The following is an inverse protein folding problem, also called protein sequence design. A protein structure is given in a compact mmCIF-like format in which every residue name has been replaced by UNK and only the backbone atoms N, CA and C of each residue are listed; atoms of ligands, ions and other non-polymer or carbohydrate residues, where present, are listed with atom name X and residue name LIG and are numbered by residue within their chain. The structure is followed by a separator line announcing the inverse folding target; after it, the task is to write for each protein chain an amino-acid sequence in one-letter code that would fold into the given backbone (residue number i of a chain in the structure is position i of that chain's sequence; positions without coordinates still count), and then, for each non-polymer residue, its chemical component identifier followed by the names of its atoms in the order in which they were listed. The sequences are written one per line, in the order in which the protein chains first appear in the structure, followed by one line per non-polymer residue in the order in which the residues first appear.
data_IF_201978697411
#
_entry.id   IF_201978697411
#
_cell.length_a   1.000
_cell.length_b   1.000
_cell.length_c   1.000
_cell.angle_alpha   90.00
_cell.angle_beta   90.00
_cell.angle_gamma   90.00
#
_symmetry.space_group_name_H-M   'P 1'
#
loop_
_entity.id
_entity.type
_entity.pdbx_description
1 polymer ?
#
# COMPACT_ATOMS: atom_id res chain seq x y z
N UNK A 1 -50.38 1.92 9.45
CA UNK A 1 -49.75 2.18 10.88
C UNK A 1 -48.98 1.13 10.61
N UNK A 2 -47.70 1.07 9.88
CA UNK A 2 -46.81 -0.23 9.95
C UNK A 2 -45.01 0.02 9.90
N UNK A 3 -44.76 1.25 9.92
CA UNK A 3 -43.53 1.86 9.97
C UNK A 3 -42.32 1.79 10.82
N UNK A 4 -43.50 1.75 11.71
CA UNK A 4 -42.82 2.19 13.42
C UNK A 4 -42.05 1.06 13.96
N UNK A 5 -42.23 0.19 13.61
CA UNK A 5 -41.37 -0.94 13.70
C UNK A 5 -40.39 -1.68 13.18
N UNK A 6 -40.00 -0.87 12.13
CA UNK A 6 -39.23 -1.44 10.92
C UNK A 6 -38.00 -0.48 11.10
N UNK A 7 -37.71 0.68 11.85
CA UNK A 7 -37.19 1.64 12.58
C UNK A 7 -36.26 1.12 13.41
N UNK A 8 -36.80 0.43 14.41
CA UNK A 8 -36.70 -0.24 15.66
C UNK A 8 -35.23 -1.13 15.13
N UNK A 9 -35.15 -2.26 14.06
CA UNK A 9 -34.47 -3.33 13.56
C UNK A 9 -33.32 -2.70 12.85
N UNK A 10 -33.64 -1.49 12.42
CA UNK A 10 -32.04 -1.26 11.45
C UNK A 10 -31.37 -0.77 12.69
N UNK A 11 -31.77 0.22 14.05
CA UNK A 11 -30.88 1.11 14.95
C UNK A 11 -30.10 -0.12 16.09
N UNK A 12 -30.88 -1.10 15.60
CA UNK A 12 -30.34 -2.49 16.34
C UNK A 12 -29.05 -2.98 15.80
N UNK A 13 -28.80 -2.79 14.31
CA UNK A 13 -27.90 -3.74 13.60
C UNK A 13 -26.46 -2.60 13.07
N UNK A 14 -26.59 -1.44 13.85
CA UNK A 14 -25.61 -0.23 13.87
C UNK A 14 -24.46 0.05 15.11
N UNK A 15 -25.10 -1.27 16.07
CA UNK A 15 -24.11 -1.19 17.75
C UNK A 15 -23.47 -2.27 17.41
N UNK A 16 -22.96 -3.29 16.79
CA UNK A 16 -22.59 -4.58 16.77
C UNK A 16 -21.07 -4.36 16.42
N UNK A 17 -20.80 -3.29 15.69
CA UNK A 17 -19.48 -3.14 15.43
C UNK A 17 -17.93 -2.63 16.39
N UNK A 18 -17.96 -3.98 17.38
CA UNK A 18 -16.88 -4.03 18.01
C UNK A 18 -15.62 -4.41 17.17
N UNK A 19 -15.22 -3.61 16.45
CA UNK A 19 -13.97 -3.92 15.96
C UNK A 19 -13.11 -4.72 16.75
N UNK A 20 -12.58 -5.92 16.87
CA UNK A 20 -11.52 -6.53 17.38
C UNK A 20 -10.45 -6.06 16.96
N UNK A 21 -9.65 -4.85 17.26
CA UNK A 21 -8.51 -4.36 16.63
C UNK A 21 -7.25 -5.68 17.07
N UNK A 22 -7.43 -6.42 16.18
CA UNK A 22 -5.74 -7.73 16.56
C UNK A 22 -4.82 -6.63 16.17
N UNK A 23 -4.19 -6.23 16.78
CA UNK A 23 -2.76 -5.97 16.62
C UNK A 23 -2.21 -7.36 16.18
N UNK A 24 -2.28 -7.63 15.01
CA UNK A 24 -1.52 -8.80 14.26
C UNK A 24 -0.03 -8.39 14.15
N UNK A 25 1.21 -8.92 15.32
CA UNK A 25 2.29 -8.61 14.59
C UNK A 25 2.46 -8.65 13.56
N UNK A 26 3.04 -8.04 12.62
CA UNK A 26 3.55 -7.62 11.74
C UNK A 26 4.87 -8.87 11.78
N UNK A 27 4.38 -10.24 11.07
CA UNK A 27 5.43 -11.27 10.61
C UNK A 27 6.48 -10.58 9.69
N UNK A 28 8.07 -10.09 10.57
CA UNK A 28 9.20 -9.65 9.40
C UNK A 28 8.64 -10.07 7.84
N UNK A 29 8.15 -11.13 7.16
CA UNK A 29 8.07 -11.61 5.99
C UNK A 29 6.78 -10.59 5.28
N UNK A 30 6.23 -9.96 6.41
CA UNK A 30 5.28 -8.92 6.14
C UNK A 30 5.84 -7.91 5.55
N UNK A 31 6.74 -7.52 6.68
CA UNK A 31 7.53 -5.95 6.77
C UNK A 31 8.60 -6.03 4.94
N UNK A 32 9.22 -7.04 4.94
CA UNK A 32 9.60 -7.25 3.68
C UNK A 32 9.09 -7.38 2.57
N UNK A 33 7.85 -7.80 2.35
CA UNK A 33 7.13 -7.68 1.25
C UNK A 33 6.61 -6.29 0.78
N UNK A 34 6.12 -5.98 1.76
CA UNK A 34 6.11 -4.21 2.17
C UNK A 34 7.19 -3.47 1.65
N UNK A 35 8.40 -3.62 1.73
CA UNK A 35 9.49 -2.69 1.18
C UNK A 35 9.96 -3.23 -0.28
N UNK A 36 9.40 -4.81 -0.74
CA UNK A 36 9.88 -4.87 -1.94
C UNK A 36 8.59 -4.40 -2.67
N UNK A 37 7.40 -4.05 -2.29
CA UNK A 37 6.14 -3.24 -3.47
C UNK A 37 6.59 -2.16 -3.28
N UNK A 38 7.18 -1.45 -2.43
CA UNK A 38 7.37 0.22 -2.58
C UNK A 38 8.63 0.13 -3.74
N UNK A 39 9.69 -0.61 -3.09
CA UNK A 39 10.60 -0.47 -4.35
C UNK A 39 10.65 -0.72 -5.65
N UNK A 40 9.67 -1.75 -5.84
CA UNK A 40 8.93 -2.21 -7.27
C UNK A 40 8.35 -0.71 -7.88
N UNK A 41 7.43 -0.18 -7.19
CA UNK A 41 6.52 0.72 -7.50
C UNK A 41 7.62 1.63 -7.75
N UNK A 42 8.62 2.48 -6.93
CA UNK A 42 9.47 3.20 -7.60
C UNK A 42 10.01 3.23 -8.63
N UNK A 43 10.68 2.11 -8.95
CA UNK A 43 11.69 1.68 -10.01
C UNK A 43 10.20 1.93 -11.02
N UNK A 44 9.60 1.35 -11.15
CA UNK A 44 8.39 1.16 -11.90
C UNK A 44 8.11 3.04 -12.75
N UNK A 45 7.74 3.63 -11.82
CA UNK A 45 7.26 5.23 -12.07
C UNK A 45 8.85 5.84 -12.81
N UNK A 46 9.92 5.25 -12.11
CA UNK A 46 11.58 5.94 -12.88
C UNK A 46 11.57 5.54 -14.22
N UNK A 47 11.16 4.30 -14.62
CA UNK A 47 11.33 3.80 -15.67
C UNK A 47 10.59 4.44 -16.75
N UNK A 48 8.64 4.37 -15.99
CA UNK A 48 8.20 5.31 -17.03
C UNK A 48 8.60 6.91 -16.98
N UNK A 49 9.28 7.65 -16.47
CA UNK A 49 9.73 8.58 -16.69
C UNK A 49 10.65 9.01 -17.08
N UNK A 50 11.53 7.91 -17.56
CA UNK A 50 12.95 7.70 -18.24
C UNK A 50 12.33 7.47 -19.96
N UNK A 51 11.38 6.64 -20.33
CA UNK A 51 10.58 6.37 -21.26
C UNK A 51 9.67 7.49 -21.28
N UNK A 52 9.66 8.66 -20.83
CA UNK A 52 9.07 9.77 -21.29
C UNK A 52 9.81 11.04 -21.37
N UNK A 53 11.18 10.54 -21.58
CA UNK A 53 12.42 11.12 -22.10
C UNK A 53 12.72 12.84 -20.66
N UNK A 54 11.92 12.07 -19.49
CA UNK A 54 12.07 12.88 -17.77
C UNK A 54 12.99 12.17 -17.16
N UNK A 55 14.53 12.31 -17.85
CA UNK A 55 15.70 11.72 -17.15
C UNK A 55 16.01 12.05 -15.75
N UNK A 56 15.52 13.00 -15.67
CA UNK A 56 15.80 13.90 -13.77
C UNK A 56 15.07 13.56 -12.65
N UNK A 57 13.59 13.35 -13.46
CA UNK A 57 12.15 12.84 -12.15
C UNK A 57 12.88 11.42 -12.33
N UNK A 58 12.87 11.09 -13.31
CA UNK A 58 13.44 9.12 -13.10
C UNK A 58 14.20 8.94 -12.02
N UNK A 59 15.71 9.64 -11.89
CA UNK A 59 16.42 9.72 -11.06
C UNK A 59 15.77 9.43 -10.00
N UNK A 60 15.47 10.99 -9.61
CA UNK A 60 14.65 10.44 -8.15
C UNK A 60 13.85 9.74 -7.52
N UNK A 61 12.85 8.81 -8.75
CA UNK A 61 11.86 7.67 -8.60
C UNK A 61 13.09 6.55 -8.24
N UNK A 62 14.33 6.01 -9.18
CA UNK A 62 15.43 5.54 -9.48
C UNK A 62 15.59 5.01 -7.65
N UNK A 63 16.30 6.22 -7.08
CA UNK A 63 17.04 6.53 -5.96
C UNK A 63 16.03 6.26 -4.94
N UNK A 64 14.86 6.47 -4.67
CA UNK A 64 13.51 6.01 -3.73
C UNK A 64 13.46 4.84 -4.23
N UNK A 65 13.65 3.94 -4.61
CA UNK A 65 13.59 2.46 -4.92
C UNK A 65 14.36 1.72 -4.44
N UNK A 66 15.54 2.56 -4.60
CA UNK A 66 16.90 1.96 -3.63
C UNK A 66 16.57 1.95 -2.37
N UNK A 67 15.96 3.25 -1.59
CA UNK A 67 16.10 3.30 0.15
C UNK A 67 15.13 2.34 0.59
N UNK A 68 14.42 1.34 -0.57
CA UNK A 68 13.27 0.58 0.01
C UNK A 68 14.06 -0.62 0.06
N UNK A 69 14.85 -1.29 -0.73
CA UNK A 69 15.86 -2.05 -1.69
C UNK A 69 16.77 -2.04 -2.07
N UNK A 70 17.82 -1.59 -1.61
CA UNK A 70 19.11 -1.34 -2.67
C UNK A 70 19.83 -2.53 -2.78
N UNK A 71 19.31 -3.95 -2.92
CA UNK A 71 19.88 -5.23 -2.71
C UNK A 71 19.53 -6.22 -3.98
N UNK A 72 18.37 -5.79 -4.54
CA UNK A 72 17.59 -6.19 -5.64
C UNK A 72 18.57 -6.13 -6.94
N UNK A 73 18.58 -7.14 -7.52
CA UNK A 73 19.40 -7.35 -8.47
C UNK A 73 18.18 -6.35 -10.05
N UNK A 74 16.97 -6.13 -10.02
CA UNK A 74 16.42 -5.72 -10.45
C UNK A 74 16.36 -3.74 -10.37
N UNK A 75 16.67 -3.43 -9.58
CA UNK A 75 16.63 -2.20 -9.08
C UNK A 75 18.16 -1.79 -9.48
N UNK A 76 18.73 -2.75 -8.67
CA UNK A 76 20.01 -1.73 -9.21
C UNK A 76 20.83 -1.62 -10.95
N UNK A 77 19.65 -2.03 -11.74
CA UNK A 77 19.59 -1.87 -13.24
C UNK A 77 19.55 -0.75 -13.83
N UNK A 78 18.56 0.00 -12.61
CA UNK A 78 17.56 1.06 -13.58
C UNK A 78 18.91 2.19 -13.51
#
# INVERSE_FOLDING_TARGET
MKIRASIGLFLCLLLCSCGSSRKSLRQPADLKANTSDKAIEHFLNGALLDFQDQPREAIFEYRKALVYDSTSAQILKA
#
